data_IF_648627155229
#
_entry.id   IF_648627155229
#
_cell.length_a   1.000
_cell.length_b   1.000
_cell.length_c   1.000
_cell.angle_alpha   90.00
_cell.angle_beta   90.00
_cell.angle_gamma   90.00
#
_symmetry.space_group_name_H-M   'P 1'
#
loop_
_entity.id
_entity.type
_entity.pdbx_description
1 polymer ?
#
# COMPACT_ATOMS: atom_id res chain seq x y z
N UNK A 1 17.72 -7.24 -26.50
CA UNK A 1 16.20 -7.21 -25.54
C UNK A 1 16.54 -8.09 -24.32
N UNK A 2 16.47 -7.19 -23.28
CA UNK A 2 16.90 -7.29 -21.80
C UNK A 2 15.57 -8.11 -21.56
N UNK A 3 15.66 -9.93 -21.18
CA UNK A 3 14.25 -10.55 -20.35
C UNK A 3 13.80 -10.93 -21.20
N UNK A 4 13.56 -12.44 -21.38
CA UNK A 4 12.59 -13.10 -22.24
C UNK A 4 10.87 -12.93 -21.76
N UNK A 5 9.98 -12.43 -22.49
CA UNK A 5 9.14 -12.08 -22.01
C UNK A 5 8.02 -11.85 -20.57
N UNK A 6 7.26 -12.12 -20.02
CA UNK A 6 6.70 -11.96 -18.76
C UNK A 6 6.85 -12.56 -17.89
N UNK A 7 7.50 -13.80 -18.14
CA UNK A 7 7.97 -15.00 -16.66
C UNK A 7 9.44 -14.21 -16.32
N UNK A 8 10.42 -13.67 -16.80
CA UNK A 8 11.31 -12.66 -16.55
C UNK A 8 10.66 -11.10 -15.84
N UNK A 9 9.70 -11.16 -16.11
CA UNK A 9 9.25 -9.83 -15.13
C UNK A 9 8.34 -10.42 -13.94
N UNK A 10 7.68 -11.75 -13.68
CA UNK A 10 7.66 -12.54 -12.86
C UNK A 10 8.31 -12.89 -11.82
N UNK A 11 9.62 -13.36 -12.38
CA UNK A 11 10.59 -13.50 -11.42
C UNK A 11 11.75 -11.69 -11.20
N UNK A 12 10.65 -10.81 -11.57
CA UNK A 12 11.60 -9.64 -11.03
C UNK A 12 10.63 -9.47 -9.84
N UNK A 13 9.70 -9.38 -10.48
CA UNK A 13 8.65 -9.46 -8.79
C UNK A 13 9.49 -9.91 -7.50
N UNK A 14 9.69 -11.34 -7.86
CA UNK A 14 10.09 -12.44 -6.87
C UNK A 14 11.17 -11.66 -5.96
N UNK A 15 12.13 -10.93 -6.80
CA UNK A 15 13.56 -10.34 -6.09
C UNK A 15 13.12 -8.78 -5.91
N UNK A 16 12.52 -8.62 -5.67
CA UNK A 16 11.87 -7.11 -5.66
C UNK A 16 10.86 -6.95 -3.76
N UNK A 17 10.24 -8.63 -4.01
CA UNK A 17 9.73 -8.94 -2.78
C UNK A 17 10.65 -9.66 -1.75
N UNK A 18 11.73 -10.09 -1.98
CA UNK A 18 12.93 -10.24 -1.24
C UNK A 18 13.85 -8.82 -0.70
N UNK A 19 13.55 -7.99 -1.24
CA UNK A 19 13.50 -6.90 -0.88
C UNK A 19 13.23 -6.17 -0.30
N UNK A 20 12.05 -6.79 -0.57
CA UNK A 20 11.01 -5.42 1.14
C UNK A 20 10.74 -6.33 2.13
N UNK A 21 11.16 -7.78 2.36
CA UNK A 21 11.26 -8.84 3.34
C UNK A 21 12.84 -8.41 4.26
N UNK A 22 13.60 -8.16 3.16
CA UNK A 22 15.20 -7.46 3.92
C UNK A 22 14.26 -6.18 4.74
N UNK A 23 14.17 -5.65 4.42
CA UNK A 23 13.37 -3.74 5.01
C UNK A 23 13.07 -4.63 6.30
N UNK A 24 11.42 -5.10 5.81
CA UNK A 24 10.70 -6.01 7.32
C UNK A 24 11.75 -6.78 8.39
N UNK A 25 12.77 -7.02 8.00
CA UNK A 25 13.03 -7.50 9.40
C UNK A 25 14.50 -7.07 9.51
N UNK A 26 14.15 -5.35 9.13
CA UNK A 26 15.21 -5.08 9.76
C UNK A 26 16.36 -4.47 9.00
N UNK A 27 16.51 -4.71 7.60
CA UNK A 27 17.84 -3.90 6.73
C UNK A 27 18.54 -3.10 7.21
N UNK A 28 19.63 -2.60 7.58
CA UNK A 28 20.41 -1.46 7.71
C UNK A 28 20.48 -0.27 7.15
N UNK A 29 20.10 1.48 7.32
CA UNK A 29 20.12 1.73 5.95
C UNK A 29 18.98 3.13 6.17
N UNK A 30 17.82 3.27 7.18
CA UNK A 30 16.89 4.05 7.51
C UNK A 30 15.89 4.41 6.36
N UNK A 31 15.43 5.33 6.63
CA UNK A 31 13.84 5.33 6.23
C UNK A 31 14.21 5.36 4.41
N UNK A 32 15.42 6.00 3.94
CA UNK A 32 15.49 6.39 2.60
C UNK A 32 15.70 5.26 1.97
N UNK A 33 16.47 4.62 2.43
CA UNK A 33 16.79 2.80 2.24
C UNK A 33 16.50 2.41 2.00
N UNK A 34 15.27 2.09 2.90
CA UNK A 34 13.96 1.29 3.10
C UNK A 34 12.81 2.09 1.85
N UNK A 35 12.71 2.89 1.75
CA UNK A 35 11.63 3.43 0.54
C UNK A 35 12.48 2.74 -0.60
N UNK A 36 13.43 3.13 -0.76
CA UNK A 36 14.48 2.43 -2.27
C UNK A 36 14.26 1.40 -2.63
N UNK A 37 14.16 0.41 -2.16
CA UNK A 37 14.10 -1.23 -1.57
C UNK A 37 12.71 -1.36 -2.03
N UNK A 38 11.58 -1.02 -1.25
CA UNK A 38 9.87 -1.31 -1.00
C UNK A 38 9.58 -0.83 -2.34
N UNK A 39 9.79 0.63 -3.00
CA UNK A 39 8.51 1.39 -3.86
C UNK A 39 9.51 0.60 -5.17
N UNK A 40 10.25 0.08 -5.52
CA UNK A 40 10.51 -0.83 -6.81
C UNK A 40 9.44 -1.74 -6.66
N UNK A 41 9.29 -2.47 -5.82
CA UNK A 41 8.61 -3.77 -5.75
C UNK A 41 7.16 -3.51 -6.33
N UNK A 42 6.22 -2.48 -5.55
CA UNK A 42 5.34 -1.95 -5.96
C UNK A 42 5.05 -1.49 -7.83
N UNK A 43 6.12 -1.07 -8.04
CA UNK A 43 6.25 -0.04 -9.54
C UNK A 43 6.38 -1.92 -10.50
N UNK A 44 7.35 -3.10 -10.24
CA UNK A 44 7.10 -3.88 -11.09
C UNK A 44 5.89 -4.87 -11.15
N UNK A 45 5.28 -4.64 -9.64
CA UNK A 45 3.88 -5.56 -9.81
C UNK A 45 3.16 -5.05 -10.43
N UNK A 46 3.15 -3.43 -10.66
CA UNK A 46 2.02 -3.19 -11.98
C UNK A 46 2.18 -3.06 -12.60
N UNK A 47 3.24 -2.80 -13.43
CA UNK A 47 3.98 -3.18 -14.72
C UNK A 47 3.71 -4.40 -15.35
N UNK A 48 4.17 -5.24 -14.61
CA UNK A 48 3.60 -7.01 -15.12
C UNK A 48 2.38 -7.46 -15.70
N UNK A 49 1.45 -6.44 -15.48
CA UNK A 49 0.29 -6.11 -16.36
C UNK A 49 0.67 -5.82 -17.76
N UNK A 50 1.16 -5.07 -18.28
CA UNK A 50 1.48 -4.56 -19.58
C UNK A 50 2.45 -5.78 -20.18
N UNK A 51 3.14 -6.69 -19.30
CA UNK A 51 4.14 -7.92 -20.09
C UNK A 51 2.71 -8.64 -19.94
N UNK A 52 2.38 -9.17 -18.96
CA UNK A 52 1.02 -10.26 -19.68
C UNK A 52 0.37 -9.80 -20.46
N UNK A 53 -0.02 -8.92 -20.77
CA UNK A 53 -0.91 -8.54 -21.99
C UNK A 53 -0.29 -8.09 -23.15
N UNK A 54 0.91 -7.81 -23.30
CA UNK A 54 1.71 -7.67 -24.83
C UNK A 54 2.26 -9.28 -24.77
N UNK A 55 2.77 -10.00 -24.03
CA UNK A 55 3.29 -10.84 -24.22
C UNK A 55 2.37 -12.15 -24.72
N UNK A 56 2.09 -12.75 -26.05
CA UNK A 56 1.16 -13.61 -26.90
C UNK A 56 1.32 -15.10 -25.50
N UNK A 57 2.43 -15.10 -25.82
CA UNK A 57 2.56 -16.93 -24.87
C UNK A 57 1.86 -16.40 -23.25
N UNK A 58 1.31 -15.72 -22.58
CA UNK A 58 0.93 -15.52 -21.57
C UNK A 58 -0.07 -16.23 -21.23
N UNK A 59 -1.31 -15.74 -22.65
CA UNK A 59 -2.55 -16.45 -22.78
C UNK A 59 -3.64 -15.55 -21.78
N UNK A 60 -2.89 -14.55 -21.72
CA UNK A 60 -3.66 -13.38 -20.94
C UNK A 60 -4.11 -12.31 -21.68
N UNK A 61 -5.39 -11.86 -21.33
CA UNK A 61 -5.89 -10.72 -22.02
C UNK A 61 -6.37 -9.43 -21.12
N UNK A 62 -5.87 -8.01 -21.67
CA UNK A 62 -6.15 -7.25 -21.30
C UNK A 62 -7.67 -7.00 -20.41
N UNK A 63 -8.72 -7.44 -20.92
CA UNK A 63 -9.60 -7.38 -19.68
C UNK A 63 -9.57 -8.47 -18.16
N UNK A 64 -9.45 -9.81 -18.71
CA UNK A 64 -8.62 -10.44 -17.32
C UNK A 64 -7.75 -9.47 -16.50
N UNK A 65 -6.93 -8.95 -16.80
CA UNK A 65 -6.21 -8.18 -16.19
C UNK A 65 -6.89 -7.11 -15.43
N UNK A 66 -7.64 -5.86 -16.04
CA UNK A 66 -8.25 -5.19 -15.83
C UNK A 66 -9.26 -5.51 -14.42
N UNK A 67 -9.80 -6.97 -14.49
CA UNK A 67 -10.72 -7.57 -13.57
C UNK A 67 -10.11 -7.98 -12.54
N UNK A 68 -9.00 -8.45 -12.75
CA UNK A 68 -8.05 -9.10 -11.63
C UNK A 68 -8.11 -7.83 -10.78
N UNK A 69 -6.88 -6.52 -11.08
CA UNK A 69 -6.48 -5.62 -10.77
C UNK A 69 -8.04 -4.77 -9.99
N UNK A 70 -9.60 -4.21 -10.46
CA UNK A 70 -10.36 -3.88 -9.94
C UNK A 70 -10.79 -5.22 -8.60
N UNK A 71 -10.73 -6.27 -8.53
CA UNK A 71 -11.17 -6.97 -7.49
C UNK A 71 -10.05 -7.09 -6.37
N UNK A 72 -9.05 -7.02 -6.83
CA UNK A 72 -7.84 -6.78 -5.49
C UNK A 72 -7.47 -5.23 -4.93
N UNK A 73 -7.69 -5.20 -3.84
CA UNK A 73 -7.45 -3.30 -3.09
C UNK A 73 -5.98 -3.88 -2.50
N UNK A 74 -4.97 -5.01 -3.00
CA UNK A 74 -3.92 -4.78 -2.73
C UNK A 74 -3.38 -4.52 -4.41
N UNK A 75 -3.89 -4.69 -5.32
CA UNK A 75 -3.28 -4.66 -6.77
C UNK A 75 -3.61 -2.80 -7.05
N UNK A 76 -4.60 -2.60 -6.85
CA UNK A 76 -5.27 -1.51 -6.84
C UNK A 76 -4.10 -0.27 -6.18
N UNK A 77 -3.71 -0.24 -4.58
CA UNK A 77 -2.28 0.07 -3.87
C UNK A 77 -0.48 0.10 -4.47
N UNK A 78 -0.89 -1.14 -5.54
CA UNK A 78 0.13 -1.09 -5.95
C UNK A 78 -0.17 -0.02 -7.44
N UNK A 79 -1.07 -0.15 -8.52
CA UNK A 79 -0.90 0.80 -9.22
C UNK A 79 -1.01 2.43 -8.41
N UNK A 80 -1.77 2.97 -7.59
CA UNK A 80 -1.85 4.09 -6.89
C UNK A 80 0.00 4.44 -6.75
N UNK A 81 0.41 3.27 -6.18
CA UNK A 81 2.09 4.10 -5.77
C UNK A 81 3.06 4.10 -6.69
N UNK A 82 3.18 3.29 -7.89
CA UNK A 82 3.44 3.53 -8.86
C UNK A 82 3.29 4.35 -9.88
N UNK A 83 1.74 4.77 -9.50
CA UNK A 83 1.39 6.15 -10.22
C UNK A 83 2.18 7.33 -9.96
N UNK A 84 1.61 7.30 -8.34
CA UNK A 84 2.25 8.47 -7.49
C UNK A 84 4.06 8.76 -7.39
N UNK A 85 4.55 7.62 -7.44
CA UNK A 85 6.01 7.41 -8.24
C UNK A 85 6.50 8.25 -9.32
N UNK A 86 5.63 8.41 -10.16
CA UNK A 86 5.96 8.63 -11.18
C UNK A 86 5.67 10.17 -11.95
N UNK A 87 4.55 10.69 -10.97
CA UNK A 87 3.69 11.82 -11.45
C UNK A 87 3.86 12.54 -10.02
N UNK A 88 4.81 13.54 -9.95
CA UNK A 88 5.20 14.92 -8.74
C UNK A 88 3.24 15.24 -8.18
N UNK A 89 2.63 15.40 -9.36
CA UNK A 89 1.23 15.43 -9.23
C UNK A 89 0.38 14.51 -9.73
N UNK A 90 -0.23 13.40 -8.86
CA UNK A 90 -1.39 12.57 -8.53
C UNK A 90 -2.13 13.18 -10.14
N UNK A 91 -2.72 12.56 -11.06
CA UNK A 91 -3.93 12.38 -12.21
C UNK A 91 -4.81 11.95 -11.13
N UNK A 92 -6.15 13.14 -10.63
CA UNK A 92 -7.17 12.77 -9.87
C UNK A 92 -7.59 11.82 -10.55
N UNK A 93 -8.01 11.12 -11.75
CA UNK A 93 -8.52 10.29 -12.94
C UNK A 93 -8.25 8.68 -12.33
N UNK A 94 -6.75 8.92 -11.75
CA UNK A 94 -6.71 7.54 -11.33
C UNK A 94 -6.98 6.93 -10.23
N UNK A 95 -7.68 7.54 -9.41
CA UNK A 95 -7.31 7.77 -7.63
C UNK A 95 -8.49 6.71 -7.63
N UNK A 96 -7.98 5.65 -6.56
CA UNK A 96 -8.70 4.41 -5.98
C UNK A 96 -9.70 5.28 -4.98
N UNK A 97 -11.04 5.21 -4.65
CA UNK A 97 -11.90 5.98 -4.33
C UNK A 97 -11.71 4.72 -3.23
N UNK A 98 -11.04 4.35 -2.40
CA UNK A 98 -11.24 4.25 -0.63
C UNK A 98 -11.32 5.37 0.10
N UNK A 99 -13.07 5.74 -0.24
CA UNK A 99 -13.35 6.03 0.86
C UNK A 99 -13.44 6.41 2.17
N UNK A 100 -12.14 7.11 2.71
CA UNK A 100 -12.71 7.08 4.99
C UNK A 100 -12.08 8.67 4.56
N UNK A 101 -12.24 10.00 4.30
CA UNK A 101 -11.79 10.87 4.36
C UNK A 101 -11.98 10.93 5.97
N UNK A 102 -10.59 11.48 6.44
CA UNK A 102 -10.27 12.28 7.43
C UNK A 102 -11.03 13.76 7.89
N UNK A 103 -12.43 13.63 8.52
CA UNK A 103 -12.46 14.98 8.44
C UNK A 103 -11.65 15.68 9.65
N UNK A 104 -11.43 16.39 8.65
CA UNK A 104 -10.14 17.52 9.22
C UNK A 104 -11.16 18.52 9.75
N UNK A 105 -11.75 18.46 11.13
CA UNK A 105 -12.00 19.39 12.17
C UNK A 105 -11.12 20.59 11.93
N UNK A 106 -11.54 21.54 11.45
CA UNK A 106 -10.85 23.08 11.49
C UNK A 106 -10.84 23.33 12.38
N UNK A 107 -9.62 23.41 13.42
CA UNK A 107 -9.37 24.01 14.83
C UNK A 107 -9.32 25.70 14.56
N UNK A 108 -10.62 26.37 14.92
CA UNK A 108 -10.67 27.01 15.28
C UNK A 108 -9.78 28.28 15.90
N UNK A 109 -8.35 28.61 15.41
CA UNK A 109 -7.91 29.31 16.63
C UNK A 109 -8.29 30.18 17.40
N UNK A 110 -8.77 29.26 18.76
CA UNK A 110 -9.12 30.48 20.09
C UNK A 110 -8.23 30.93 20.56
N UNK A 111 -8.12 32.28 21.04
CA UNK A 111 -7.17 32.79 21.90
C UNK A 111 -6.79 32.74 23.04
N UNK A 112 -5.47 32.48 23.35
CA UNK A 112 -5.27 31.91 24.95
C UNK A 112 -5.45 33.08 25.95
N UNK A 113 -6.90 32.81 26.85
CA UNK A 113 -6.84 34.38 27.47
C UNK A 113 -6.63 33.70 28.96
N UNK A 114 -6.07 34.17 29.90
CA UNK A 114 -5.96 33.61 31.05
C UNK A 114 -6.88 33.80 31.80
N UNK A 115 -7.66 32.49 32.21
CA UNK A 115 -8.34 32.65 33.86
C UNK A 115 -8.12 31.27 34.35
N UNK A 116 -7.20 31.56 35.81
CA UNK A 116 -7.91 30.62 36.64
C UNK A 116 -8.70 29.43 36.59
N UNK A 117 -7.25 28.48 37.15
CA UNK A 117 -7.51 26.81 38.14
C UNK A 117 -8.68 26.50 38.44
N UNK A 118 -9.38 25.79 38.61
CA UNK A 118 -9.76 25.00 39.72
C UNK A 118 -9.82 23.07 39.48
N UNK A 119 -9.62 22.99 41.21
CA UNK A 119 -9.21 21.36 41.50
C UNK A 119 -10.41 20.79 41.49
N UNK A 120 -9.86 19.26 41.16
CA UNK A 120 -10.87 17.95 41.40
C UNK A 120 -12.30 18.00 40.43
N UNK A 121 -12.41 16.72 39.90
CA UNK A 121 -12.63 15.43 40.34
C UNK A 121 -12.21 14.15 39.46
N UNK A 122 -11.52 13.43 39.95
CA UNK A 122 -11.80 12.01 39.17
C UNK A 122 -13.25 11.33 39.06
N UNK A 123 -13.32 10.79 37.85
CA UNK A 123 -14.21 9.66 37.36
C UNK A 123 -14.04 8.94 36.37
N UNK A 124 -13.69 7.48 36.62
CA UNK A 124 -14.12 6.34 36.28
C UNK A 124 -14.50 6.23 34.81
N UNK A 125 -12.85 5.53 34.14
CA UNK A 125 -13.17 4.77 32.37
C UNK A 125 -12.88 3.49 32.68
N UNK A 126 -13.83 2.47 32.46
CA UNK A 126 -13.96 1.24 32.20
C UNK A 126 -13.08 0.74 31.12
N UNK A 127 -12.38 -0.31 30.77
CA UNK A 127 -11.82 -0.35 29.61
C UNK A 127 -12.43 -1.49 28.80
N UNK A 128 -12.45 -1.21 27.47
CA UNK A 128 -13.14 -2.07 26.63
C UNK A 128 -12.21 -2.62 25.93
N UNK A 129 -12.51 -3.85 26.01
CA UNK A 129 -11.39 -5.49 25.51
C UNK A 129 -11.76 -5.60 24.02
N UNK A 130 -10.83 -5.82 23.02
CA UNK A 130 -11.26 -6.21 22.18
C UNK A 130 -10.28 -7.79 21.40
N UNK A 131 -10.90 -8.89 21.29
CA UNK A 131 -10.67 -9.94 21.14
C UNK A 131 -9.53 -10.04 19.89
N UNK A 132 -8.54 -10.56 20.29
CA UNK A 132 -7.38 -11.14 19.09
C UNK A 132 -8.23 -12.31 18.24
N UNK A 133 -8.45 -12.72 17.00
CA UNK A 133 -8.90 -13.52 16.20
C UNK A 133 -7.97 -13.77 15.33
N UNK A 134 -7.23 -14.87 15.80
CA UNK A 134 -6.17 -15.96 15.14
C UNK A 134 -6.29 -16.40 13.91
N UNK A 135 -6.24 -16.35 12.61
CA UNK A 135 -6.48 -16.37 11.32
C UNK A 135 -5.36 -17.80 11.18
N UNK A 136 -5.95 -19.10 10.95
CA UNK A 136 -5.41 -20.67 10.71
C UNK A 136 -5.24 -20.61 9.45
N UNK A 137 -4.46 -20.99 8.73
CA UNK A 137 -3.92 -21.64 7.64
C UNK A 137 -4.68 -23.37 6.83
N UNK A 138 -4.53 -22.96 5.95
CA UNK A 138 -5.71 -24.70 5.50
C UNK A 138 -4.31 -25.27 4.64
N UNK A 139 -4.61 -26.40 5.25
CA UNK A 139 -3.37 -27.50 4.96
C UNK A 139 -3.48 -27.69 3.55
N UNK A 140 -2.19 -28.64 3.20
CA UNK A 140 -1.78 -29.02 1.68
C UNK A 140 -2.92 -30.50 1.28
N UNK A 141 -2.90 -29.94 0.16
CA UNK A 141 -2.91 -31.32 -0.40
C UNK A 141 -1.50 -31.74 -0.79
#
# INVERSE_FOLDING_TARGET
MLGQGWLSQWERVGRRLEDVRAVYKGAPGGTDAAIDAVLPFFETVHHLKDWLTNDPASGVTTAEVHTLIDGSPALQLCADLANGSKHFKLDPQHRTQTGTTPRQSRGTTSSYSSARAPQRTASTLRPVARSTTSWRSPKKL
#
